data_IF_476417470860
#
_entry.id   IF_476417470860
#
_cell.length_a   1.000
_cell.length_b   1.000
_cell.length_c   1.000
_cell.angle_alpha   90.00
_cell.angle_beta   90.00
_cell.angle_gamma   90.00
#
_symmetry.space_group_name_H-M   'P 1'
#
loop_
_entity.id
_entity.type
_entity.pdbx_description
1 polymer ?
#
# COMPACT_ATOMS: atom_id res chain seq x y z
N UNK A 1 -29.00 2.66 -15.12
CA UNK A 1 -28.04 1.77 -14.34
C UNK A 1 -27.40 1.54 -15.19
N UNK A 2 -25.91 1.85 -15.47
CA UNK A 2 -24.74 1.70 -16.59
C UNK A 2 -24.18 -0.06 -16.04
N UNK A 3 -24.07 -0.39 -16.60
CA UNK A 3 -23.48 -2.26 -16.57
C UNK A 3 -21.68 -2.20 -16.77
N UNK A 4 -21.18 -3.02 -16.00
CA UNK A 4 -19.98 -3.50 -16.51
C UNK A 4 -19.74 -3.31 -17.74
N UNK A 5 -20.67 -4.32 -18.51
CA UNK A 5 -20.58 -4.71 -20.12
C UNK A 5 -20.67 -3.42 -20.54
N UNK A 6 -21.25 -2.11 -20.32
CA UNK A 6 -21.52 -1.35 -21.29
C UNK A 6 -20.30 -0.33 -20.86
N UNK A 7 -19.73 -0.29 -19.52
CA UNK A 7 -18.38 0.58 -20.01
C UNK A 7 -17.42 -0.20 -20.81
N UNK A 8 -17.43 -1.44 -20.49
CA UNK A 8 -16.49 -2.35 -21.34
C UNK A 8 -16.44 -2.08 -22.74
N UNK A 9 -17.36 -2.26 -23.26
CA UNK A 9 -17.71 -1.70 -24.54
C UNK A 9 -17.34 -0.20 -24.63
N UNK A 10 -17.77 0.56 -24.24
CA UNK A 10 -17.21 2.24 -24.10
C UNK A 10 -15.55 2.14 -24.24
N UNK A 11 -14.87 1.08 -23.39
CA UNK A 11 -13.73 1.29 -23.47
C UNK A 11 -12.82 0.68 -24.95
N UNK A 12 -13.47 -0.54 -24.94
CA UNK A 12 -13.06 -1.07 -26.56
C UNK A 12 -13.11 -0.38 -27.71
N UNK A 13 -13.69 0.83 -27.61
CA UNK A 13 -14.53 2.30 -28.61
C UNK A 13 -13.43 3.37 -28.33
N UNK A 14 -12.76 3.43 -27.29
CA UNK A 14 -11.40 4.47 -27.11
C UNK A 14 -10.54 4.48 -28.10
N UNK A 15 -9.53 5.53 -28.56
CA UNK A 15 -8.57 5.41 -29.28
C UNK A 15 -7.50 4.59 -28.40
N UNK A 16 -6.41 4.17 -28.46
CA UNK A 16 -5.38 3.55 -27.83
C UNK A 16 -4.65 4.64 -26.77
N UNK A 17 -4.62 6.13 -26.98
CA UNK A 17 -3.78 7.38 -26.67
C UNK A 17 -4.83 7.66 -25.28
N UNK A 18 -6.33 7.42 -25.42
CA UNK A 18 -7.60 7.87 -24.51
C UNK A 18 -7.22 6.49 -23.23
N UNK A 19 -7.30 5.19 -23.65
CA UNK A 19 -6.76 3.84 -23.09
C UNK A 19 -6.13 3.99 -21.98
N UNK A 20 -4.51 4.84 -22.32
CA UNK A 20 -3.38 4.84 -21.28
C UNK A 20 -3.66 6.09 -20.30
N UNK A 21 -4.54 7.23 -20.78
CA UNK A 21 -5.03 8.00 -19.33
C UNK A 21 -6.20 7.15 -18.65
N UNK A 22 -7.40 6.27 -19.16
CA UNK A 22 -8.32 5.64 -18.77
C UNK A 22 -7.00 5.01 -17.39
N UNK A 23 -6.50 3.95 -17.90
CA UNK A 23 -5.90 3.13 -16.81
C UNK A 23 -4.79 3.50 -15.85
N UNK A 24 -4.27 5.27 -16.53
CA UNK A 24 -4.04 5.82 -15.43
C UNK A 24 -4.86 6.12 -13.94
N UNK A 25 -5.72 7.12 -14.78
CA UNK A 25 -7.34 7.13 -13.54
C UNK A 25 -7.61 6.24 -12.65
N UNK A 26 -7.70 4.94 -13.11
CA UNK A 26 -8.14 3.64 -12.56
C UNK A 26 -7.12 3.32 -11.81
N UNK A 27 -5.94 3.22 -11.58
CA UNK A 27 -5.09 3.34 -10.86
C UNK A 27 -4.62 4.10 -9.35
N UNK A 28 -5.16 5.48 -9.52
CA UNK A 28 -5.17 6.18 -8.96
C UNK A 28 -6.42 6.49 -7.94
N UNK A 29 -7.35 5.93 -8.92
CA UNK A 29 -8.78 5.68 -8.01
C UNK A 29 -8.47 4.82 -7.15
N UNK A 30 -8.19 3.72 -7.64
CA UNK A 30 -7.60 2.57 -6.21
C UNK A 30 -6.57 2.84 -5.50
N UNK A 31 -5.48 3.88 -5.65
CA UNK A 31 -4.70 4.36 -4.78
C UNK A 31 -5.78 4.85 -3.63
N UNK A 32 -6.66 5.42 -3.59
CA UNK A 32 -7.47 7.12 -3.38
C UNK A 32 -8.01 5.80 -2.16
N UNK A 33 -8.50 4.73 -2.66
CA UNK A 33 -9.68 4.16 -1.97
C UNK A 33 -8.87 3.26 -1.09
N UNK A 34 -7.36 2.65 -1.53
CA UNK A 34 -6.67 1.92 -0.42
C UNK A 34 -6.20 2.74 0.96
N UNK A 35 -5.91 4.14 0.80
CA UNK A 35 -5.36 5.00 1.48
C UNK A 35 -6.90 5.28 2.63
N UNK A 36 -7.81 4.91 1.94
CA UNK A 36 -9.05 4.88 3.03
C UNK A 36 -9.40 4.17 3.96
N UNK A 37 -9.10 2.96 3.10
CA UNK A 37 -9.10 1.67 3.91
C UNK A 37 -8.00 1.81 4.67
N UNK A 38 -6.59 1.60 4.69
CA UNK A 38 -5.52 1.68 5.50
C UNK A 38 -6.06 2.82 6.46
N UNK A 39 -6.08 4.04 6.38
CA UNK A 39 -6.42 4.89 7.85
C UNK A 39 -7.65 3.88 8.43
N UNK A 40 -8.97 3.11 8.24
CA UNK A 40 -9.29 2.78 8.61
C UNK A 40 -8.78 1.47 9.70
N UNK A 41 -7.91 1.05 8.37
CA UNK A 41 -7.31 -0.50 9.29
C UNK A 41 -6.76 -0.11 10.60
N UNK A 42 -6.03 0.62 10.19
CA UNK A 42 -4.91 1.64 11.36
C UNK A 42 -5.99 1.85 12.77
N UNK A 43 -7.38 3.03 12.51
CA UNK A 43 -7.86 3.00 13.72
C UNK A 43 -8.77 2.19 14.20
N UNK A 44 -8.80 0.81 13.45
CA UNK A 44 -8.81 -0.41 13.58
C UNK A 44 -7.94 -1.58 14.71
N UNK A 45 -6.92 -0.76 14.64
CA UNK A 45 -5.72 -1.26 15.73
C UNK A 45 -5.23 -2.69 14.80
N UNK A 46 -5.95 -2.98 13.21
CA UNK A 46 -4.93 -3.63 12.47
C UNK A 46 -4.08 -4.02 12.46
N UNK A 47 -2.83 -3.04 12.34
CA UNK A 47 -1.61 -3.35 11.71
C UNK A 47 -0.70 -3.29 13.04
N UNK A 48 -1.52 -3.41 14.59
CA UNK A 48 -0.91 -2.86 15.88
C UNK A 48 0.16 -5.02 16.11
N UNK A 49 -0.19 -5.66 15.56
CA UNK A 49 0.28 -7.06 15.63
C UNK A 49 1.59 -6.82 14.97
N UNK A 50 1.59 -6.48 13.98
CA UNK A 50 2.98 -5.76 12.86
C UNK A 50 3.78 -5.00 13.33
N UNK A 51 2.95 -3.99 14.06
CA UNK A 51 3.82 -2.71 14.97
C UNK A 51 4.68 -3.91 15.61
N UNK A 52 4.11 -4.15 16.93
CA UNK A 52 4.55 -4.98 17.96
C UNK A 52 5.69 -6.00 17.02
N UNK A 53 5.67 -6.87 16.19
CA UNK A 53 6.27 -7.16 15.34
C UNK A 53 7.58 -7.03 15.11
N UNK A 54 7.30 -6.08 14.59
CA UNK A 54 8.37 -4.82 13.66
C UNK A 54 9.17 -4.29 14.82
N UNK A 55 8.96 -4.21 16.24
CA UNK A 55 9.27 -3.52 17.46
C UNK A 55 10.39 -4.20 17.59
N UNK A 56 9.90 -5.61 18.37
CA UNK A 56 10.49 -6.60 18.91
C UNK A 56 11.74 -7.37 18.18
N UNK A 57 11.51 -7.29 16.14
CA UNK A 57 12.58 -7.52 15.74
C UNK A 57 13.76 -6.14 15.50
N UNK A 58 13.38 -5.30 15.65
CA UNK A 58 14.24 -3.92 16.12
C UNK A 58 15.20 -3.94 17.21
N UNK A 59 14.12 -4.26 18.22
CA UNK A 59 14.86 -4.29 19.37
C UNK A 59 16.09 -5.44 19.69
N UNK A 60 15.82 -6.66 19.22
CA UNK A 60 16.13 -7.87 18.75
C UNK A 60 17.99 -7.89 18.05
N UNK A 61 17.41 -6.87 17.35
CA UNK A 61 18.86 -6.42 16.33
C UNK A 61 19.49 -5.63 17.63
N UNK A 62 19.09 -4.71 17.76
CA UNK A 62 19.73 -3.81 19.10
C UNK A 62 20.71 -4.02 20.13
N UNK A 63 19.58 -5.38 20.91
CA UNK A 63 20.48 -6.05 21.90
C UNK A 63 21.59 -7.21 21.40
N UNK A 64 21.39 -8.06 19.64
CA UNK A 64 22.75 -8.15 19.30
C UNK A 64 23.97 -7.49 18.88
N UNK A 65 24.14 -6.10 18.52
CA UNK A 65 24.81 -5.40 18.48
C UNK A 65 25.74 -4.67 19.60
N UNK A 66 24.47 -4.95 20.75
CA UNK A 66 25.07 -4.30 21.91
C UNK A 66 25.88 -5.32 22.62
N UNK A 67 25.83 -7.06 22.47
CA UNK A 67 26.59 -7.77 22.81
C UNK A 67 27.54 -8.28 22.42
N UNK A 68 27.87 -7.83 20.89
CA UNK A 68 28.24 -8.25 20.10
C UNK A 68 29.53 -7.21 20.04
N UNK A 69 29.60 -5.85 20.81
CA UNK A 69 30.30 -5.14 21.15
C UNK A 69 30.80 -3.75 20.05
N UNK A 70 29.66 -4.42 18.62
CA UNK A 70 29.75 -3.49 17.55
C UNK A 70 29.06 -1.99 17.89
N UNK A 71 29.37 -1.55 18.06
CA UNK A 71 29.30 0.18 18.33
C UNK A 71 30.09 0.86 17.27
N UNK A 72 29.24 1.33 16.03
CA UNK A 72 29.75 2.17 14.75
C UNK A 72 30.62 3.13 15.87
N UNK A 73 31.65 3.47 15.73
CA UNK A 73 32.64 4.89 16.29
C UNK A 73 31.64 6.08 15.47
N UNK A 74 31.54 6.55 15.59
CA UNK A 74 30.67 8.31 15.20
C UNK A 74 32.22 8.97 14.91
#
# INVERSE_FOLDING_TARGET
MLTVEQIENAILQLPSNEIGKLLEWLLNLDYQRWDVQLEKDISHGKLDALAAEAMANASAVAYADFESGNYREI
#
